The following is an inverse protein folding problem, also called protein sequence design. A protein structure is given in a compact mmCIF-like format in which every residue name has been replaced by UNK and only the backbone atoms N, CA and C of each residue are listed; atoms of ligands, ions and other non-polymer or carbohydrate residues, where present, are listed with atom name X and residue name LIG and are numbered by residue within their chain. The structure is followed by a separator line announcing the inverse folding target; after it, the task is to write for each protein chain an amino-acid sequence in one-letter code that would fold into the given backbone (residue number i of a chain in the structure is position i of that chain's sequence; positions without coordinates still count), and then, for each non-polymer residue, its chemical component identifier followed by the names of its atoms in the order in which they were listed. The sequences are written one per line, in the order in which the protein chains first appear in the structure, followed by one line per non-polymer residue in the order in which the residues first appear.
data_IF_546139260250
#
_entry.id   IF_546139260250
#
_cell.length_a   1.000
_cell.length_b   1.000
_cell.length_c   1.000
_cell.angle_alpha   90.00
_cell.angle_beta   90.00
_cell.angle_gamma   90.00
#
_symmetry.space_group_name_H-M   'P 1'
#
loop_
_entity.id
_entity.type
_entity.pdbx_description
1 polymer ?
#
# COMPACT_ATOMS: atom_id res chain seq x y z
N UNK A 1 -39.26 -59.67 37.75
CA UNK A 1 -38.53 -59.21 35.95
C UNK A 1 -39.22 -57.82 35.39
N UNK A 2 -38.42 -56.84 35.21
CA UNK A 2 -38.29 -55.71 34.63
C UNK A 2 -38.10 -54.92 33.87
N UNK A 3 -37.70 -54.83 32.53
CA UNK A 3 -36.13 -54.25 31.90
C UNK A 3 -36.43 -52.86 31.91
N UNK A 4 -35.24 -52.75 32.49
CA UNK A 4 -34.78 -50.99 32.40
C UNK A 4 -34.63 -50.82 31.03
N UNK A 5 -35.36 -49.90 31.18
CA UNK A 5 -35.55 -48.45 29.45
C UNK A 5 -34.61 -47.32 29.14
N UNK A 6 -33.19 -47.53 29.37
CA UNK A 6 -31.86 -46.92 28.51
C UNK A 6 -33.14 -46.05 27.72
N UNK A 7 -32.71 -44.60 28.33
CA UNK A 7 -33.07 -43.61 27.69
C UNK A 7 -31.71 -43.05 26.98
N UNK A 8 -31.72 -42.76 26.05
CA UNK A 8 -30.30 -42.43 25.30
C UNK A 8 -30.98 -40.47 25.20
N UNK A 9 -30.21 -39.92 26.22
CA UNK A 9 -30.02 -38.22 25.83
C UNK A 9 -29.39 -37.74 24.33
N UNK A 10 -29.80 -37.25 23.37
CA UNK A 10 -28.69 -36.95 22.56
C UNK A 10 -28.99 -35.88 22.53
N UNK A 11 -27.86 -35.37 22.81
CA UNK A 11 -27.64 -33.69 23.51
C UNK A 11 -27.18 -32.83 21.82
N UNK A 12 -28.21 -32.34 21.33
CA UNK A 12 -27.74 -31.76 20.32
C UNK A 12 -26.97 -30.62 20.38
N UNK A 13 -25.36 -30.38 20.08
CA UNK A 13 -24.18 -29.41 20.26
C UNK A 13 -24.68 -29.00 19.52
N UNK A 14 -25.38 -27.65 19.90
CA UNK A 14 -25.66 -25.98 18.95
C UNK A 14 -24.17 -25.30 18.93
N UNK A 15 -23.25 -25.52 18.00
CA UNK A 15 -22.50 -24.81 17.66
C UNK A 15 -23.24 -23.43 17.13
N UNK A 16 -22.40 -22.51 18.18
CA UNK A 16 -23.25 -21.11 17.58
C UNK A 16 -21.90 -20.96 16.70
N UNK A 17 -22.59 -20.40 15.41
CA UNK A 17 -22.26 -20.27 14.07
C UNK A 17 -21.33 -18.57 14.35
N UNK A 18 -20.27 -18.44 14.25
CA UNK A 18 -19.32 -17.65 14.67
C UNK A 18 -19.78 -16.44 13.74
N UNK A 19 -20.86 -15.96 13.60
CA UNK A 19 -20.80 -14.63 12.37
C UNK A 19 -20.00 -13.64 12.55
N UNK A 20 -19.42 -13.30 11.84
CA UNK A 20 -18.29 -12.46 11.93
C UNK A 20 -18.59 -11.06 11.94
N UNK A 21 -18.82 -10.50 12.96
CA UNK A 21 -19.44 -9.27 12.86
C UNK A 21 -18.55 -8.36 11.82
N UNK A 22 -18.78 -7.71 11.23
CA UNK A 22 -19.03 -6.91 10.01
C UNK A 22 -18.65 -5.71 11.31
N UNK A 23 -17.27 -5.67 11.01
CA UNK A 23 -17.23 -4.38 11.82
C UNK A 23 -17.64 -3.09 10.39
N UNK A 24 -18.88 -2.11 11.32
CA UNK A 24 -19.78 -1.27 10.51
C UNK A 24 -18.47 0.10 10.89
N UNK A 25 -17.12 -0.13 9.72
CA UNK A 25 -16.22 0.91 9.44
C UNK A 25 -16.62 2.04 9.43
N UNK A 26 -16.23 3.32 10.40
CA UNK A 26 -17.52 4.58 10.25
C UNK A 26 -16.41 4.93 9.12
N UNK A 27 -17.68 5.68 8.15
CA UNK A 27 -16.77 6.13 6.66
C UNK A 27 -15.76 7.33 7.23
N UNK A 28 -15.20 7.49 5.90
CA UNK A 28 -13.67 8.27 5.94
C UNK A 28 -14.28 9.77 6.19
N UNK A 29 -15.29 9.50 5.26
CA UNK A 29 -15.48 11.17 5.17
C UNK A 29 -17.37 10.83 5.22
N UNK A 30 -17.52 12.05 6.38
CA UNK A 30 -18.87 12.10 6.04
C UNK A 30 -19.45 12.35 5.16
N UNK A 31 -18.49 13.02 4.36
CA UNK A 31 -19.86 13.65 2.87
C UNK A 31 -19.18 12.37 2.15
N UNK A 32 -20.59 11.75 1.39
CA UNK A 32 -20.09 10.65 0.72
C UNK A 32 -19.47 11.26 -0.98
N UNK A 33 -19.19 10.73 -1.34
CA UNK A 33 -18.49 11.14 -2.51
C UNK A 33 -19.72 11.42 -4.03
N UNK A 34 -19.21 12.31 -4.42
CA UNK A 34 -20.30 12.85 -5.40
C UNK A 34 -20.70 11.58 -6.92
N UNK A 35 -19.58 10.69 -6.85
CA UNK A 35 -20.23 9.49 -7.67
C UNK A 35 -21.70 8.93 -6.88
N UNK A 36 -22.76 8.51 -7.73
CA UNK A 36 -23.83 8.19 -7.53
C UNK A 36 -23.49 6.80 -8.30
N UNK A 37 -23.55 5.65 -8.01
CA UNK A 37 -23.65 4.22 -8.83
C UNK A 37 -25.67 4.06 -9.55
N UNK A 38 -25.75 3.07 -10.26
CA UNK A 38 -27.10 3.90 -11.10
C UNK A 38 -27.88 3.35 -10.80
N UNK A 39 -28.21 2.46 -9.26
CA UNK A 39 -29.21 2.79 -8.35
C UNK A 39 -29.27 3.93 -7.66
N UNK A 40 -29.05 5.00 -7.80
CA UNK A 40 -28.57 6.13 -6.78
C UNK A 40 -28.45 5.80 -5.50
N UNK A 41 -27.16 5.00 -5.19
CA UNK A 41 -26.23 4.60 -3.74
C UNK A 41 -24.79 5.49 -4.11
N UNK A 42 -24.41 5.74 -2.59
CA UNK A 42 -22.95 6.23 -2.64
C UNK A 42 -22.25 5.54 -2.35
N UNK A 43 -21.11 5.37 -2.77
CA UNK A 43 -19.82 4.09 -2.42
C UNK A 43 -19.62 4.81 -1.21
N UNK A 44 -19.31 4.29 -0.33
CA UNK A 44 -18.45 4.60 1.05
C UNK A 44 -17.55 3.79 0.84
N UNK A 45 -16.51 4.19 1.05
CA UNK A 45 -14.93 4.59 1.35
C UNK A 45 -14.23 4.74 2.77
N UNK A 46 -13.72 3.99 3.27
CA UNK A 46 -12.47 3.85 4.38
C UNK A 46 -11.09 4.52 3.94
N UNK A 47 -10.61 5.90 4.35
CA UNK A 47 -9.52 5.91 4.33
C UNK A 47 -8.36 5.61 4.79
N UNK A 48 -7.35 5.36 4.37
CA UNK A 48 -6.01 5.06 5.58
C UNK A 48 -4.72 5.53 4.52
N UNK A 49 -4.21 6.55 5.81
CA UNK A 49 -3.23 7.19 5.51
C UNK A 49 -1.90 5.79 5.52
N UNK A 50 -1.52 5.51 4.57
CA UNK A 50 -0.14 4.55 4.52
C UNK A 50 1.39 5.23 4.60
N UNK A 51 1.20 5.94 3.88
CA UNK A 51 2.46 6.87 4.26
C UNK A 51 2.40 8.22 4.29
N UNK A 52 3.70 9.42 4.83
CA UNK A 52 3.07 10.87 4.80
C UNK A 52 4.12 11.65 5.49
N UNK A 53 4.35 12.69 4.38
CA UNK A 53 5.84 13.67 5.29
C UNK A 53 5.46 13.60 6.82
N UNK A 54 4.18 13.57 7.39
CA UNK A 54 4.12 13.79 8.77
C UNK A 54 4.09 12.39 9.44
N UNK A 55 3.53 11.42 8.97
CA UNK A 55 4.03 10.11 9.89
C UNK A 55 5.20 9.81 9.84
N UNK A 56 6.09 9.66 8.47
CA UNK A 56 7.31 9.44 8.36
C UNK A 56 8.11 9.65 8.59
N UNK A 57 8.04 11.84 8.87
CA UNK A 57 9.35 12.64 8.83
C UNK A 57 9.80 12.51 7.81
N UNK A 58 9.76 11.91 6.66
CA UNK A 58 10.55 12.11 5.45
C UNK A 58 10.24 13.49 4.50
N UNK A 59 10.37 14.46 3.93
CA UNK A 59 10.19 16.10 3.17
C UNK A 59 9.95 14.88 1.74
N UNK A 60 8.72 14.57 1.49
CA UNK A 60 8.40 14.22 0.43
C UNK A 60 7.41 14.49 0.03
N UNK A 61 7.00 14.55 -1.65
CA UNK A 61 6.12 15.35 -2.33
C UNK A 61 5.91 14.79 -3.80
N UNK A 62 5.05 15.38 -4.32
CA UNK A 62 4.96 14.72 -6.01
C UNK A 62 4.38 13.24 -5.94
N UNK A 63 3.71 12.54 -5.75
CA UNK A 63 3.58 11.13 -5.88
C UNK A 63 3.33 10.69 -7.19
N UNK A 64 3.81 10.31 -7.89
CA UNK A 64 3.52 9.88 -9.37
C UNK A 64 3.74 8.59 -9.74
N UNK A 65 4.66 7.38 -9.35
CA UNK A 65 4.39 6.19 -9.73
C UNK A 65 4.02 5.30 -8.78
N UNK A 66 3.02 4.17 -8.39
CA UNK A 66 2.70 3.20 -7.44
C UNK A 66 2.60 2.09 -7.90
N UNK A 67 3.18 1.20 -7.67
CA UNK A 67 3.07 -0.29 -7.93
C UNK A 67 3.15 -1.27 -6.33
N UNK A 68 2.14 -2.29 -6.68
CA UNK A 68 1.72 -2.95 -5.35
C UNK A 68 2.25 -4.70 -5.71
N UNK A 69 2.78 -4.85 -4.32
CA UNK A 69 3.17 -6.54 -4.41
C UNK A 69 3.24 -6.71 -3.37
N UNK A 70 4.01 -8.09 -2.98
CA UNK A 70 4.51 -8.52 -2.06
C UNK A 70 6.07 -8.80 -1.74
N UNK A 71 6.22 -7.78 -1.72
CA UNK A 71 8.11 -8.02 -1.78
C UNK A 71 8.31 -8.84 -1.07
N UNK A 72 8.33 -9.04 0.79
CA UNK A 72 8.80 -9.48 1.53
C UNK A 72 8.47 -11.37 1.85
N UNK A 73 7.28 -11.33 1.06
CA UNK A 73 6.25 -12.80 1.23
C UNK A 73 5.54 -13.30 2.04
N UNK A 74 5.41 -11.94 3.04
CA UNK A 74 4.80 -12.53 4.61
C UNK A 74 3.19 -12.63 4.20
N UNK A 75 2.80 -12.64 3.02
CA UNK A 75 1.22 -12.82 2.39
C UNK A 75 0.56 -11.55 2.86
N UNK A 76 1.06 -10.41 2.67
CA UNK A 76 0.42 -8.92 2.93
C UNK A 76 0.78 -8.33 1.60
N UNK A 77 0.06 -7.00 0.63
CA UNK A 77 0.51 -6.50 -0.07
C UNK A 77 1.13 -5.24 0.47
N UNK A 78 2.34 -4.91 -0.50
CA UNK A 78 3.48 -3.88 0.24
C UNK A 78 3.26 -3.05 -0.79
N UNK A 79 2.98 -1.87 -0.77
CA UNK A 79 3.43 -0.50 -1.97
C UNK A 79 5.05 0.15 -1.92
N UNK A 80 4.93 0.54 -3.34
CA UNK A 80 5.87 1.14 -3.70
C UNK A 80 5.40 2.04 -4.54
N UNK A 81 5.90 3.21 -3.71
CA UNK A 81 5.94 4.85 -4.12
C UNK A 81 6.95 5.86 -4.62
N UNK A 82 6.53 6.48 -5.82
CA UNK A 82 7.63 6.98 -6.60
C UNK A 82 7.29 8.46 -5.94
N UNK A 83 8.41 9.75 -5.44
CA UNK A 83 8.00 10.64 -5.71
C UNK A 83 9.13 11.87 -6.09
N UNK A 84 8.44 12.91 -6.98
CA UNK A 84 9.38 13.66 -7.39
C UNK A 84 10.10 14.65 -6.33
N UNK A 85 9.58 14.77 -5.13
CA UNK A 85 9.71 15.84 -4.21
C UNK A 85 10.09 16.95 -4.70
N UNK A 86 9.23 17.76 -5.96
CA UNK A 86 9.45 19.13 -6.04
C UNK A 86 8.30 19.69 -5.59
N UNK A 87 8.68 20.77 -4.51
CA UNK A 87 7.71 21.38 -3.40
C UNK A 87 7.03 22.71 -4.28
N UNK A 88 8.03 23.02 -5.54
CA UNK A 88 7.82 24.33 -6.36
C UNK A 88 7.41 24.25 -7.62
N UNK A 89 6.99 23.07 -7.89
CA UNK A 89 6.08 22.46 -9.33
C UNK A 89 4.27 23.03 -8.99
N UNK A 90 3.84 23.75 -10.11
CA UNK A 90 2.58 24.07 -10.19
C UNK A 90 2.22 23.55 -11.62
N UNK A 91 2.21 22.77 -11.92
CA UNK A 91 1.08 21.89 -13.14
C UNK A 91 0.34 23.11 -13.86
N UNK A 92 -0.28 24.23 -13.17
CA UNK A 92 -0.82 25.02 -13.82
C UNK A 92 -0.59 25.85 -14.13
N UNK A 93 0.34 26.20 -14.04
CA UNK A 93 1.62 27.42 -14.51
C UNK A 93 2.96 26.88 -15.50
N UNK A 94 2.51 26.86 -16.41
CA UNK A 94 4.22 27.23 -17.35
C UNK A 94 4.89 27.84 -17.02
N UNK A 95 5.79 27.18 -16.75
CA UNK A 95 7.09 27.83 -16.36
C UNK A 95 8.05 27.86 -16.86
N UNK A 96 8.67 28.36 -18.21
CA UNK A 96 9.71 27.48 -19.17
C UNK A 96 11.26 28.09 -18.40
N UNK A 97 11.05 28.43 -17.09
CA UNK A 97 12.40 28.62 -16.58
C UNK A 97 12.95 27.85 -15.12
N UNK A 98 11.59 26.89 -15.11
CA UNK A 98 11.83 25.66 -14.68
C UNK A 98 12.94 24.97 -14.14
N UNK A 99 13.93 24.59 -13.16
CA UNK A 99 14.44 23.68 -12.88
C UNK A 99 14.06 22.65 -12.07
N UNK A 100 14.03 21.66 -12.93
CA UNK A 100 13.43 20.49 -12.44
C UNK A 100 14.42 19.79 -10.78
N UNK A 101 13.62 19.73 -10.18
CA UNK A 101 14.13 18.93 -8.81
C UNK A 101 14.83 18.20 -9.15
N UNK A 102 16.41 18.53 -8.50
CA UNK A 102 16.93 17.29 -8.31
C UNK A 102 17.17 15.85 -6.93
N UNK A 103 15.76 16.09 -6.57
CA UNK A 103 15.00 15.45 -5.02
C UNK A 103 14.11 14.38 -5.44
N UNK A 104 14.11 13.09 -5.55
CA UNK A 104 13.45 12.34 -5.86
C UNK A 104 13.68 11.33 -4.68
N UNK A 105 12.22 10.61 -4.01
CA UNK A 105 12.31 9.62 -3.40
C UNK A 105 11.26 8.75 -3.53
N UNK A 106 11.99 7.64 -3.60
CA UNK A 106 11.30 6.20 -3.78
C UNK A 106 11.13 5.53 -2.22
N UNK A 107 9.61 5.26 -1.80
CA UNK A 107 9.31 4.77 -0.48
C UNK A 107 8.71 3.08 -0.83
N UNK A 108 8.80 2.77 0.06
CA UNK A 108 8.24 1.16 0.36
C UNK A 108 7.70 0.99 1.55
N UNK A 109 6.01 0.67 1.54
CA UNK A 109 5.41 0.38 2.63
C UNK A 109 4.62 -0.92 2.62
N UNK A 110 5.74 -1.54 3.79
CA UNK A 110 5.25 -2.90 4.06
C UNK A 110 3.78 -2.58 4.64
N UNK A 111 2.86 -3.89 4.34
CA UNK A 111 1.69 -4.27 4.37
C UNK A 111 1.64 -4.96 5.64
N UNK A 112 0.35 -5.03 6.54
CA UNK A 112 0.39 -5.69 7.49
C UNK A 112 -1.42 -6.63 7.73
N UNK A 113 -1.69 -7.53 8.59
CA UNK A 113 -3.10 -7.91 8.72
C UNK A 113 -3.50 -6.66 8.86
N UNK A 114 -3.50 -5.68 9.45
CA UNK A 114 -4.22 -4.42 10.14
C UNK A 114 -4.12 -3.22 8.90
N UNK A 115 -4.57 -2.92 8.14
CA UNK A 115 -4.92 -2.16 7.24
C UNK A 115 -4.37 -0.97 7.87
N UNK A 116 -4.72 -0.36 9.07
CA UNK A 116 -4.06 0.55 9.83
C UNK A 116 -2.68 0.71 9.93
N UNK A 117 -1.64 -0.34 9.63
CA UNK A 117 -0.79 -0.63 10.27
C UNK A 117 0.50 -0.72 9.27
N UNK A 118 1.29 0.27 8.79
CA UNK A 118 1.96 0.07 7.62
C UNK A 118 3.55 0.40 8.19
N UNK A 119 4.56 0.15 7.48
CA UNK A 119 6.10 0.27 8.03
C UNK A 119 6.42 0.65 6.43
N UNK A 120 6.89 2.32 6.71
CA UNK A 120 7.62 2.74 5.65
C UNK A 120 8.95 2.77 5.77
N UNK A 121 9.29 2.92 4.59
CA UNK A 121 11.34 2.86 4.58
C UNK A 121 11.11 3.58 2.83
N UNK A 122 12.60 4.43 3.62
CA UNK A 122 13.08 4.97 1.88
C UNK A 122 14.12 3.76 1.72
N UNK A 123 13.78 3.73 0.37
CA UNK A 123 14.69 2.83 -0.45
C UNK A 123 15.99 4.08 -1.59
N UNK A 124 15.41 5.19 -1.48
CA UNK A 124 16.47 5.78 -2.10
C UNK A 124 15.78 7.25 -2.17
N UNK A 125 16.91 8.31 -2.20
CA UNK A 125 16.86 9.96 -2.16
C UNK A 125 18.00 10.66 -3.15
N UNK A 126 17.44 11.48 -3.28
CA UNK A 126 18.22 12.46 -3.99
C UNK A 126 18.61 11.92 -5.53
N UNK A 127 19.60 12.65 -6.02
CA UNK A 127 19.82 12.66 -7.05
C UNK A 127 20.35 11.23 -8.09
N UNK A 128 20.35 10.27 -7.47
CA UNK A 128 20.44 8.78 -7.78
C UNK A 128 18.92 8.73 -8.31
N UNK A 129 17.93 9.09 -7.76
CA UNK A 129 16.06 8.98 -7.95
C UNK A 129 15.54 10.53 -8.54
N UNK A 130 16.20 11.26 -8.97
CA UNK A 130 15.85 12.27 -9.52
C UNK A 130 14.71 12.53 -10.06
N UNK A 131 13.99 13.21 -9.69
CA UNK A 131 12.56 13.18 -9.96
C UNK A 131 11.53 12.08 -11.08
N UNK A 132 11.99 11.01 -9.91
CA UNK A 132 11.14 9.34 -10.25
C UNK A 132 9.78 9.50 -11.01
N UNK A 133 9.10 8.82 -12.20
CA UNK A 133 8.35 8.85 -12.30
C UNK A 133 7.16 7.83 -12.36
N UNK A 134 8.34 6.45 -12.42
CA UNK A 134 7.19 5.52 -12.20
C UNK A 134 8.21 4.32 -11.89
N UNK A 135 7.17 3.52 -11.44
CA UNK A 135 7.91 2.34 -10.95
C UNK A 135 7.52 1.02 -11.48
N UNK A 136 8.01 -0.09 -11.82
CA UNK A 136 8.29 -1.85 -12.34
C UNK A 136 8.48 -2.69 -10.87
N UNK A 137 8.04 -3.98 -10.91
CA UNK A 137 8.16 -4.58 -10.17
C UNK A 137 7.78 -6.46 -10.93
N UNK A 138 9.36 -6.96 -10.38
CA UNK A 138 9.82 -8.21 -11.45
C UNK A 138 10.70 -8.66 -10.83
N UNK A 139 10.81 -10.13 -10.97
CA UNK A 139 11.98 -10.71 -10.16
C UNK A 139 12.84 -10.85 -12.02
N UNK A 140 13.80 -10.07 -11.89
CA UNK A 140 15.14 -9.60 -12.98
C UNK A 140 16.10 -10.37 -13.16
N UNK A 141 16.34 -10.98 -11.99
CA UNK A 141 18.16 -12.23 -12.24
C UNK A 141 17.49 -13.07 -11.66
N UNK A 142 16.08 -13.97 -11.87
CA UNK A 142 16.01 -15.09 -11.72
C UNK A 142 16.20 -15.75 -10.35
N UNK A 143 16.45 -14.79 -9.26
CA UNK A 143 16.57 -15.62 -7.89
C UNK A 143 15.11 -16.06 -7.27
N UNK A 144 14.11 -15.46 -7.83
CA UNK A 144 12.95 -15.47 -6.94
C UNK A 144 12.50 -14.33 -6.32
N UNK A 145 13.05 -13.83 -6.02
CA UNK A 145 12.79 -12.78 -4.94
C UNK A 145 11.81 -11.44 -6.50
N UNK A 146 11.59 -10.66 -5.47
CA UNK A 146 10.70 -9.37 -6.54
C UNK A 146 11.63 -8.23 -6.46
N UNK A 147 12.32 -8.01 -7.87
CA UNK A 147 12.72 -6.34 -7.63
C UNK A 147 12.51 -5.36 -8.31
N UNK A 148 13.01 -4.10 -7.85
CA UNK A 148 12.27 -2.80 -8.52
C UNK A 148 12.80 -1.89 -9.50
N UNK A 149 12.10 -1.54 -10.52
CA UNK A 149 13.15 -0.67 -11.78
C UNK A 149 12.19 0.63 -11.32
N UNK A 150 12.64 1.66 -11.51
CA UNK A 150 12.19 2.81 -11.38
C UNK A 150 12.77 3.73 -12.28
N UNK A 151 11.76 4.39 -13.02
CA UNK A 151 12.65 5.48 -13.79
C UNK A 151 12.25 6.93 -13.47
N UNK A 152 13.51 7.29 -13.59
CA UNK A 152 13.95 8.93 -13.56
C UNK A 152 13.90 9.88 -14.77
N UNK A 153 13.04 10.92 -14.67
CA UNK A 153 13.26 12.08 -15.72
C UNK A 153 14.76 12.37 -16.65
N UNK A 154 15.54 12.57 -15.26
CA UNK A 154 16.72 12.87 -16.16
C UNK A 154 17.80 11.85 -16.51
N UNK A 155 16.81 10.95 -17.00
CA UNK A 155 17.77 9.89 -18.00
C UNK A 155 18.42 8.54 -16.93
N UNK A 156 17.91 8.32 -15.94
CA UNK A 156 18.18 7.30 -15.19
C UNK A 156 16.93 6.14 -15.12
N UNK A 157 17.53 4.69 -15.04
CA UNK A 157 16.47 4.06 -15.02
C UNK A 157 17.33 2.97 -13.93
N UNK A 158 17.01 2.81 -12.76
CA UNK A 158 17.69 2.09 -11.93
C UNK A 158 17.06 1.27 -11.19
N UNK A 159 17.76 0.01 -11.01
CA UNK A 159 17.37 -1.36 -10.65
C UNK A 159 18.06 -1.64 -9.13
N UNK A 160 16.52 -2.01 -8.07
CA UNK A 160 16.98 -2.33 -6.76
C UNK A 160 16.91 -3.40 -6.99
N UNK A 161 18.08 -4.84 -6.46
CA UNK A 161 17.77 -5.94 -6.19
C UNK A 161 17.50 -6.24 -5.17
N UNK A 162 16.30 -6.89 -4.96
CA UNK A 162 15.95 -7.16 -3.27
C UNK A 162 16.87 -8.48 -3.08
N UNK A 163 17.37 -8.07 -1.33
CA UNK A 163 18.24 -8.70 -0.86
C UNK A 163 17.64 -10.15 -0.11
N UNK A 164 16.37 -10.45 -0.72
CA UNK A 164 15.54 -11.72 0.02
C UNK A 164 15.28 -11.70 1.12
N UNK A 165 15.76 -12.35 2.25
CA UNK A 165 14.94 -12.19 3.42
C UNK A 165 15.03 -11.27 4.93
N UNK A 166 16.23 -10.42 3.94
CA UNK A 166 16.74 -8.98 4.97
C UNK A 166 15.58 -8.35 4.43
N UNK A 167 15.02 -7.96 3.19
CA UNK A 167 14.51 -7.15 2.81
C UNK A 167 13.93 -5.58 4.04
N UNK A 168 13.56 -5.92 5.25
CA UNK A 168 13.40 -4.56 6.36
C UNK A 168 14.39 -4.51 7.11
N UNK A 169 15.70 -4.53 6.86
CA UNK A 169 16.53 -4.46 7.31
C UNK A 169 17.07 -3.13 7.07
#
# INVERSE_FOLDING_TARGET
MQPFLNFLLLTLLFSPSLRAQKESGSPVDETPTRANSTDGLYISWREHIIDSPITSRVPFNGSDGLVIEDLDRDGFIDIVSVHESDATYDSAEHDPDFEESSLGHVRISFGSFDPKIWTSVTLAEGEIVSSPEDAAIQDLNGDGFLDILVAAENGHVVFFQNPGKDIRT
#
